data_IF_295608700224
#
_entry.id   IF_295608700224
#
_cell.length_a   1.000
_cell.length_b   1.000
_cell.length_c   1.000
_cell.angle_alpha   90.00
_cell.angle_beta   90.00
_cell.angle_gamma   90.00
#
_symmetry.space_group_name_H-M   'P 1'
#
loop_
_entity.id
_entity.type
_entity.pdbx_description
1 polymer ?
#
# COMPACT_ATOMS: atom_id res chain seq x y z
N UNK A 1 39.19 23.99 44.17
CA UNK A 1 38.87 24.85 43.31
C UNK A 1 39.52 24.45 41.39
N UNK A 2 38.81 23.54 41.27
CA UNK A 2 36.95 23.39 40.51
C UNK A 2 37.53 24.63 39.16
N UNK A 3 38.16 23.45 38.15
CA UNK A 3 37.29 24.10 36.82
C UNK A 3 37.73 23.00 35.71
N UNK A 4 36.78 22.08 35.79
CA UNK A 4 36.68 20.61 34.74
C UNK A 4 36.49 21.67 33.41
N UNK A 5 37.52 21.29 32.36
CA UNK A 5 36.66 22.29 31.07
C UNK A 5 35.84 21.10 30.47
N UNK A 6 34.84 21.55 30.65
CA UNK A 6 33.68 20.39 30.06
C UNK A 6 33.45 20.57 28.99
N UNK A 7 34.22 19.55 28.05
CA UNK A 7 33.93 19.13 26.27
C UNK A 7 32.53 19.14 26.03
N UNK A 8 32.02 20.25 25.74
CA UNK A 8 30.87 20.60 25.22
C UNK A 8 30.88 19.52 23.64
N UNK A 9 30.76 18.21 23.91
CA UNK A 9 30.61 17.72 22.74
C UNK A 9 29.71 18.04 22.14
N UNK A 10 29.42 18.91 20.57
CA UNK A 10 28.60 19.43 19.95
C UNK A 10 28.20 18.48 18.99
N UNK A 11 26.83 18.11 19.68
CA UNK A 11 26.21 16.71 18.79
C UNK A 11 26.23 17.51 17.74
N UNK A 12 26.21 17.28 16.85
CA UNK A 12 25.85 17.77 15.74
C UNK A 12 25.27 16.54 14.81
N UNK A 13 23.96 16.48 15.69
CA UNK A 13 22.58 16.28 14.71
C UNK A 13 22.54 16.78 13.68
N UNK A 14 22.72 15.52 12.49
CA UNK A 14 22.31 15.64 11.04
C UNK A 14 21.11 15.88 10.84
N UNK A 15 20.71 17.39 10.53
CA UNK A 15 19.23 18.14 10.18
C UNK A 15 18.90 16.76 9.12
N UNK A 16 18.84 16.08 9.17
CA UNK A 16 17.73 15.40 7.96
C UNK A 16 16.22 16.21 7.34
N UNK A 17 16.95 17.01 6.18
CA UNK A 17 15.94 17.56 5.23
C UNK A 17 14.87 16.43 5.56
N UNK A 18 13.87 17.01 5.72
CA UNK A 18 12.34 16.23 5.42
C UNK A 18 12.00 16.92 4.20
N UNK A 19 12.11 15.50 2.98
CA UNK A 19 11.47 15.35 1.69
C UNK A 19 9.97 16.47 1.75
N UNK A 20 9.94 17.43 1.24
CA UNK A 20 8.46 18.20 1.11
C UNK A 20 7.35 17.51 -0.18
N UNK A 21 6.66 17.73 -0.33
CA UNK A 21 6.17 17.48 -1.70
C UNK A 21 4.81 18.85 -1.87
N UNK A 22 5.01 19.04 -3.26
CA UNK A 22 3.24 20.01 -3.89
C UNK A 22 1.83 19.44 -2.72
N UNK A 23 2.15 18.24 -2.79
CA UNK A 23 0.83 17.71 -1.87
C UNK A 23 0.76 18.14 -0.51
N UNK A 24 1.86 18.44 0.15
CA UNK A 24 2.07 18.52 1.48
C UNK A 24 0.45 19.43 2.05
N UNK A 25 0.59 20.59 1.38
CA UNK A 25 -0.16 21.64 2.25
C UNK A 25 -1.66 21.39 1.51
N UNK A 26 -2.00 20.28 0.59
CA UNK A 26 -3.27 19.50 0.70
C UNK A 26 -3.83 18.94 1.86
N UNK A 27 -2.84 17.64 2.14
CA UNK A 27 -2.85 16.96 3.06
C UNK A 27 -2.80 17.46 4.39
N UNK A 28 -2.19 18.06 4.66
CA UNK A 28 -2.23 19.20 5.59
C UNK A 28 -3.82 20.26 6.14
N UNK A 29 -4.40 20.63 4.83
CA UNK A 29 -5.52 21.40 5.12
C UNK A 29 -6.31 20.41 5.22
N UNK A 30 -6.55 18.59 4.68
CA UNK A 30 -7.47 17.77 5.13
C UNK A 30 -7.38 17.15 6.51
N UNK A 31 -6.21 17.13 6.98
CA UNK A 31 -5.90 16.30 8.37
C UNK A 31 -6.25 17.45 9.34
N UNK A 32 -5.99 18.75 8.98
CA UNK A 32 -6.83 19.50 10.04
C UNK A 32 -7.90 19.62 10.26
N UNK A 33 -8.93 19.59 8.91
CA UNK A 33 -9.94 19.61 9.02
C UNK A 33 -10.71 18.28 9.51
N UNK A 34 -10.66 17.63 9.07
CA UNK A 34 -10.88 15.76 9.49
C UNK A 34 -10.21 15.74 10.69
N UNK A 35 -9.43 15.37 11.38
CA UNK A 35 -8.60 15.00 12.32
C UNK A 35 -8.53 15.45 13.48
N UNK A 36 -8.96 16.51 13.85
CA UNK A 36 -8.67 17.75 14.97
C UNK A 36 -7.28 17.11 15.78
N UNK A 37 -7.63 16.78 17.22
CA UNK A 37 -6.17 16.53 17.89
C UNK A 37 -5.44 15.15 17.57
N UNK A 38 -6.14 14.16 16.55
CA UNK A 38 -5.24 13.50 15.67
C UNK A 38 -4.88 13.97 14.36
N UNK A 39 -4.57 15.29 13.94
CA UNK A 39 -4.76 15.48 12.25
C UNK A 39 -3.05 14.98 12.13
N UNK A 40 -2.14 15.29 12.81
CA UNK A 40 -0.81 14.44 12.63
C UNK A 40 -1.12 13.01 11.93
N UNK A 41 -1.72 11.93 12.80
CA UNK A 41 -1.85 10.49 12.61
C UNK A 41 -2.90 10.16 11.36
N UNK A 42 -3.63 11.09 10.94
CA UNK A 42 -4.41 11.79 9.56
C UNK A 42 -3.15 11.98 8.41
N UNK A 43 -2.39 12.78 8.56
CA UNK A 43 -1.68 13.18 7.65
C UNK A 43 -0.73 11.99 7.46
N UNK A 44 -0.49 11.38 8.07
CA UNK A 44 0.56 9.84 8.13
C UNK A 44 -0.54 9.15 7.34
N UNK A 45 -1.31 8.77 7.75
CA UNK A 45 -2.40 7.94 7.21
C UNK A 45 -2.34 8.11 5.41
N UNK A 46 -3.24 9.72 5.26
CA UNK A 46 -3.40 10.58 3.80
C UNK A 46 -1.81 9.93 3.12
N UNK A 47 -0.70 10.54 3.10
CA UNK A 47 0.21 10.13 3.05
C UNK A 47 1.02 8.47 2.66
N UNK A 48 0.71 8.23 3.37
CA UNK A 48 0.55 6.39 3.88
C UNK A 48 -0.36 6.04 2.52
N UNK A 49 -1.83 6.41 2.50
CA UNK A 49 -2.22 5.69 1.58
C UNK A 49 -1.49 6.22 0.03
N UNK A 50 -1.52 7.91 -0.56
CA UNK A 50 -0.58 8.11 -1.56
C UNK A 50 0.09 7.18 -2.11
N UNK A 51 1.44 6.85 -0.99
CA UNK A 51 2.41 6.01 -1.25
C UNK A 51 1.95 4.64 -1.92
N UNK A 52 0.88 4.00 -0.60
CA UNK A 52 -0.01 2.78 -1.54
C UNK A 52 -0.76 3.14 -2.93
N UNK A 53 -1.03 3.56 -3.02
CA UNK A 53 -1.60 4.20 -5.02
C UNK A 53 -0.26 4.43 -5.69
N UNK A 54 1.06 4.75 -5.48
CA UNK A 54 1.96 5.31 -6.72
C UNK A 54 2.61 3.78 -6.36
N UNK A 55 2.87 3.10 -5.50
CA UNK A 55 3.35 1.58 -5.37
C UNK A 55 2.27 0.29 -6.28
N UNK A 56 1.02 0.81 -6.10
CA UNK A 56 0.01 -0.07 -7.24
C UNK A 56 0.33 0.58 -8.44
N UNK A 57 0.32 1.61 -8.92
CA UNK A 57 0.50 2.35 -10.17
C UNK A 57 1.77 1.81 -11.08
N UNK A 58 3.43 1.72 -9.95
CA UNK A 58 4.35 1.33 -10.49
C UNK A 58 4.44 -0.14 -10.61
N UNK A 59 3.84 -1.32 -10.08
CA UNK A 59 3.29 -2.52 -9.97
C UNK A 59 2.34 -2.54 -11.15
N UNK A 60 1.33 -2.43 -11.46
CA UNK A 60 0.45 -2.35 -12.57
C UNK A 60 1.25 -1.93 -13.95
N UNK A 61 2.18 -0.58 -13.75
CA UNK A 61 2.69 -0.09 -14.71
C UNK A 61 4.16 -0.93 -15.46
N UNK A 62 4.71 -1.32 -14.49
CA UNK A 62 6.26 -2.36 -14.66
C UNK A 62 5.05 -3.96 -15.37
N UNK A 63 4.40 -4.02 -14.98
CA UNK A 63 3.57 -5.63 -15.73
C UNK A 63 3.53 -4.93 -17.38
N UNK A 64 2.77 -4.09 -17.42
CA UNK A 64 2.14 -3.46 -18.84
C UNK A 64 3.39 -3.25 -19.38
N UNK A 65 4.37 -2.84 -18.89
CA UNK A 65 5.93 -2.44 -20.21
C UNK A 65 6.31 -3.70 -20.21
N UNK A 66 6.74 -4.55 -18.97
CA UNK A 66 7.43 -5.91 -19.25
C UNK A 66 6.88 -6.94 -20.18
N UNK A 67 5.59 -7.28 -20.08
CA UNK A 67 5.01 -8.05 -21.27
C UNK A 67 4.52 -7.44 -22.05
N UNK A 68 4.67 -6.64 -22.77
CA UNK A 68 4.48 -5.73 -24.04
C UNK A 68 5.46 -5.75 -24.29
N UNK A 69 7.15 -5.84 -23.88
CA UNK A 69 8.14 -5.30 -24.08
C UNK A 69 9.39 -6.81 -24.50
N UNK A 70 9.84 -6.89 -23.08
CA UNK A 70 10.99 -7.57 -22.73
C UNK A 70 10.52 -9.80 -22.71
N UNK A 71 9.09 -9.24 -21.74
CA UNK A 71 8.45 -10.30 -20.70
C UNK A 71 7.13 -10.92 -21.67
N UNK A 72 6.99 -11.07 -22.95
CA UNK A 72 5.50 -11.21 -23.15
C UNK A 72 4.59 -12.30 -23.02
N UNK A 73 4.11 -12.47 -22.57
CA UNK A 73 3.10 -13.36 -21.81
C UNK A 73 2.66 -14.99 -22.21
N UNK A 74 2.81 -14.59 -24.01
CA UNK A 74 2.35 -15.70 -24.86
C UNK A 74 3.65 -15.48 -25.93
N UNK A 75 3.61 -16.95 -26.72
CA UNK A 75 4.86 -16.99 -27.55
C UNK A 75 4.14 -16.29 -28.99
N UNK A 76 4.88 -16.50 -30.48
CA UNK A 76 4.57 -16.02 -31.52
C UNK A 76 3.12 -16.98 -31.82
N UNK A 77 3.03 -18.25 -31.07
CA UNK A 77 2.10 -19.25 -31.56
C UNK A 77 0.52 -19.32 -30.55
N UNK A 78 0.96 -17.80 -29.36
CA UNK A 78 -0.57 -17.87 -29.00
C UNK A 78 -0.22 -18.68 -27.50
N UNK A 79 0.64 -19.49 -26.85
CA UNK A 79 1.07 -20.18 -26.40
C UNK A 79 1.27 -19.78 -25.02
N UNK A 80 0.77 -19.84 -23.41
CA UNK A 80 1.31 -19.53 -22.57
C UNK A 80 2.59 -19.68 -21.71
N UNK A 81 3.38 -18.46 -21.95
CA UNK A 81 4.80 -18.68 -21.34
C UNK A 81 4.47 -18.37 -19.44
N UNK A 82 4.10 -19.20 -18.77
CA UNK A 82 3.91 -19.16 -16.98
C UNK A 82 5.01 -18.45 -16.57
N UNK A 83 6.49 -18.49 -16.90
CA UNK A 83 7.07 -18.32 -16.67
C UNK A 83 7.71 -16.72 -17.05
N UNK A 84 7.49 -16.52 -17.86
CA UNK A 84 7.40 -14.82 -18.25
C UNK A 84 6.77 -14.30 -17.45
N UNK A 85 5.04 -14.93 -17.30
CA UNK A 85 4.41 -14.51 -16.20
C UNK A 85 4.51 -13.84 -14.73
N UNK A 86 5.36 -15.38 -14.18
CA UNK A 86 5.41 -15.21 -12.89
C UNK A 86 6.86 -14.33 -12.95
N UNK A 87 7.88 -14.80 -13.89
CA UNK A 87 8.83 -13.38 -13.30
C UNK A 87 8.27 -11.81 -13.59
N UNK A 88 8.08 -11.46 -14.43
CA UNK A 88 7.69 -10.18 -14.82
C UNK A 88 6.57 -9.66 -13.13
N UNK A 89 5.76 -10.53 -12.81
CA UNK A 89 4.80 -9.91 -11.66
C UNK A 89 5.71 -9.86 -10.76
N UNK A 90 6.91 -10.68 -10.45
CA UNK A 90 8.06 -10.76 -9.19
C UNK A 90 8.30 -9.94 -9.36
N UNK A 91 9.22 -9.41 -10.39
CA UNK A 91 9.64 -7.59 -10.89
C UNK A 91 9.13 -6.72 -10.10
N UNK A 92 7.60 -6.41 -11.09
CA UNK A 92 6.65 -5.79 -10.48
C UNK A 92 6.61 -5.87 -9.19
N UNK A 93 6.43 -6.61 -8.38
CA UNK A 93 5.93 -7.28 -6.91
C UNK A 93 7.48 -6.42 -6.23
N UNK A 94 8.39 -6.57 -5.96
CA UNK A 94 9.62 -6.29 -5.57
C UNK A 94 9.84 -4.43 -5.92
N UNK A 95 9.67 -4.08 -7.26
CA UNK A 95 9.64 -2.75 -7.27
C UNK A 95 8.73 -1.96 -7.14
N UNK A 96 7.63 -2.17 -6.53
CA UNK A 96 6.38 -1.66 -6.38
C UNK A 96 6.78 -1.61 -3.96
N UNK A 97 7.14 -2.25 -3.95
CA UNK A 97 7.33 -2.87 -2.40
C UNK A 97 8.44 -2.27 -2.12
N UNK A 98 9.72 -1.90 -2.98
CA UNK A 98 10.80 -1.00 -2.77
C UNK A 98 10.31 0.46 -2.93
N UNK A 99 9.80 0.69 -3.77
CA UNK A 99 9.14 2.14 -3.99
C UNK A 99 8.29 2.73 -2.80
N UNK A 100 6.83 1.89 -2.18
CA UNK A 100 6.38 2.11 -1.34
C UNK A 100 6.85 2.29 0.41
N UNK A 101 8.37 1.55 0.38
CA UNK A 101 8.91 1.72 2.04
C UNK A 101 9.81 2.60 1.62
N UNK A 102 10.56 3.10 0.55
CA UNK A 102 11.14 3.91 0.15
C UNK A 102 10.52 5.32 0.19
N UNK A 103 9.35 5.97 -0.27
CA UNK A 103 8.68 6.76 0.11
C UNK A 103 7.99 6.78 1.51
N UNK A 104 7.68 6.11 2.14
CA UNK A 104 7.39 5.62 3.14
C UNK A 104 8.22 6.10 4.36
N UNK A 105 9.57 5.81 4.11
CA UNK A 105 10.54 6.59 5.01
C UNK A 105 11.26 7.77 4.95
N UNK A 106 11.06 8.40 3.56
CA UNK A 106 11.57 9.33 2.95
C UNK A 106 10.53 10.37 2.99
N UNK A 107 9.11 10.07 3.31
CA UNK A 107 8.09 11.47 3.23
C UNK A 107 6.86 11.26 4.58
N UNK A 108 6.69 9.48 4.48
CA UNK A 108 5.34 9.66 5.64
C UNK A 108 6.14 9.88 7.03
N UNK A 109 7.30 8.29 7.23
CA UNK A 109 8.10 8.83 8.44
C UNK A 109 9.33 9.40 8.30
N UNK A 110 9.89 10.75 8.24
CA UNK A 110 11.30 11.08 7.86
C UNK A 110 12.08 10.71 8.84
N UNK A 111 11.67 11.24 10.25
CA UNK A 111 12.10 10.50 11.35
C UNK A 111 12.77 9.35 11.83
N UNK A 112 12.40 8.14 11.01
CA UNK A 112 12.29 6.63 11.31
C UNK A 112 14.03 6.57 10.75
N UNK A 113 14.58 7.46 9.83
CA UNK A 113 16.09 7.37 9.00
C UNK A 113 17.20 7.05 10.27
N UNK A 114 17.11 8.03 11.26
CA UNK A 114 18.09 6.98 12.42
C UNK A 114 18.48 5.62 12.57
N UNK A 115 17.13 4.85 12.18
CA UNK A 115 17.25 3.20 12.62
C UNK A 115 17.54 2.72 11.72
N UNK A 116 17.91 1.43 11.65
CA UNK A 116 17.92 0.57 9.96
C UNK A 116 16.93 0.41 9.26
N UNK A 117 17.91 0.29 8.47
CA UNK A 117 17.06 0.70 6.74
C UNK A 117 16.43 -0.95 6.62
N UNK A 118 17.24 -2.10 7.02
CA UNK A 118 16.97 -3.15 6.40
C UNK A 118 15.80 -3.80 7.44
N UNK A 119 16.17 -3.44 8.91
CA UNK A 119 14.76 -4.16 10.06
C UNK A 119 13.19 -3.67 9.58
N UNK A 120 13.78 -2.69 9.46
CA UNK A 120 12.10 -1.58 9.20
C UNK A 120 11.38 -2.43 7.44
N UNK A 121 12.19 -2.24 6.66
CA UNK A 121 12.03 -3.18 5.13
C UNK A 121 11.57 -4.53 5.72
N UNK A 122 12.08 -5.47 6.49
CA UNK A 122 11.80 -6.83 6.60
C UNK A 122 10.61 -6.68 7.68
N UNK A 123 10.02 -6.08 8.73
CA UNK A 123 8.75 -5.04 9.40
C UNK A 123 7.80 -5.01 8.15
N UNK A 124 7.98 -4.15 7.37
CA UNK A 124 7.20 -3.76 6.35
C UNK A 124 6.62 -4.72 5.66
N UNK A 125 7.23 -5.56 4.87
CA UNK A 125 7.12 -6.91 4.14
C UNK A 125 6.28 -7.56 5.23
N UNK A 126 6.45 -7.80 6.42
CA UNK A 126 5.68 -8.78 6.98
C UNK A 126 4.69 -8.50 6.91
N UNK A 127 4.47 -6.94 8.02
CA UNK A 127 3.15 -6.52 7.76
C UNK A 127 2.15 -6.35 6.48
N UNK A 128 2.65 -6.23 5.66
CA UNK A 128 2.12 -6.54 4.17
C UNK A 128 2.06 -8.01 3.61
N UNK A 129 2.74 -8.44 3.87
CA UNK A 129 2.47 -10.27 3.47
C UNK A 129 1.52 -10.98 4.62
N UNK A 130 0.80 -10.35 5.82
CA UNK A 130 -0.01 -10.09 6.60
C UNK A 130 -1.27 -9.73 5.77
N UNK A 131 -0.90 -8.74 5.80
CA UNK A 131 -2.14 -7.86 4.88
C UNK A 131 -3.00 -8.11 4.11
N UNK A 132 -1.73 -8.85 3.20
CA UNK A 132 -2.93 -9.54 1.69
C UNK A 132 -3.02 -11.03 2.05
N UNK A 133 -2.72 -11.79 3.08
CA UNK A 133 -3.43 -12.87 3.75
C UNK A 133 -4.59 -12.70 4.16
N UNK A 134 -4.71 -11.90 5.38
CA UNK A 134 -5.95 -11.02 5.95
C UNK A 134 -6.98 -11.08 4.24
N UNK A 135 -6.61 -10.21 3.62
CA UNK A 135 -7.32 -10.19 2.60
C UNK A 135 -7.93 -10.82 1.49
N UNK A 136 -6.48 -12.26 1.49
CA UNK A 136 -7.63 -13.35 1.08
C UNK A 136 -8.63 -14.31 1.58
N UNK A 137 -8.66 -14.00 2.83
CA UNK A 137 -8.93 -14.96 3.70
C UNK A 137 -10.36 -14.51 3.42
N UNK A 138 -10.22 -13.28 3.94
CA UNK A 138 -11.68 -12.08 3.57
C UNK A 138 -12.26 -12.30 2.13
N UNK A 139 -11.41 -12.58 0.96
CA UNK A 139 -12.33 -12.35 -0.27
C UNK A 139 -12.68 -13.74 -0.67
N UNK A 140 -12.26 -15.05 -0.09
CA UNK A 140 -12.41 -16.09 -0.29
C UNK A 140 -13.86 -16.39 0.66
N UNK A 141 -13.87 -15.94 2.02
CA UNK A 141 -15.23 -16.26 2.71
C UNK A 141 -16.34 -15.00 2.41
N UNK A 142 -15.87 -13.92 1.48
CA UNK A 142 -17.61 -12.96 1.79
C UNK A 142 -17.87 -12.49 0.17
N UNK A 143 -16.81 -13.74 -1.18
CA UNK A 143 -17.19 -12.89 -2.35
C UNK A 143 -19.05 -13.96 -2.74
N UNK A 144 -18.79 -14.90 -2.18
CA UNK A 144 -20.20 -15.64 -2.50
C UNK A 144 -21.22 -14.85 -1.47
N UNK A 145 -21.50 -14.40 -0.75
CA UNK A 145 -22.91 -13.53 0.26
C UNK A 145 -23.02 -12.42 -0.39
N UNK A 146 -21.84 -11.64 -0.92
CA UNK A 146 -22.07 -10.22 -1.24
C UNK A 146 -22.54 -10.97 -3.14
N UNK A 147 -22.00 -11.68 -3.68
CA UNK A 147 -22.83 -12.16 -5.01
C UNK A 147 -24.49 -12.35 -4.91
N UNK A 148 -24.66 -12.90 -4.06
CA UNK A 148 -26.15 -13.64 -3.80
C UNK A 148 -27.04 -12.10 -3.30
N UNK A 149 -26.00 -11.22 -2.28
CA UNK A 149 -27.36 -9.83 -2.11
C UNK A 149 -26.75 -9.56 -3.61
N UNK A 150 -26.23 -9.08 -4.20
CA UNK A 150 -25.90 -7.86 -5.41
C UNK A 150 -27.00 -8.33 -6.29
N UNK A 151 -26.74 -10.09 -6.53
CA UNK A 151 -27.95 -10.12 -7.90
C UNK A 151 -29.30 -10.65 -7.58
N UNK A 152 -29.51 -10.57 -6.13
CA UNK A 152 -30.90 -10.58 -5.66
C UNK A 152 -31.03 -9.19 -5.70
N UNK A 153 -30.59 -7.79 -5.70
CA UNK A 153 -31.26 -6.46 -5.55
C UNK A 153 -31.29 -6.23 -6.96
N UNK A 154 -30.41 -7.02 -7.92
CA UNK A 154 -30.42 -6.30 -9.29
C UNK A 154 -31.36 -7.07 -9.75
N UNK A 155 -31.84 -8.55 -9.55
CA UNK A 155 -33.15 -8.74 -10.17
C UNK A 155 -34.41 -8.30 -10.23
N UNK A 156 -34.87 -7.36 -8.99
CA UNK A 156 -35.60 -6.18 -8.68
C UNK A 156 -35.74 -4.93 -9.46
N UNK A 157 -34.36 -4.77 -10.31
CA UNK A 157 -34.24 -3.86 -11.31
C UNK A 157 -34.51 -3.68 -12.86
N UNK A 158 -34.89 -4.67 -12.90
CA UNK A 158 -35.53 -5.68 -14.44
C UNK A 158 -35.02 -6.92 -14.77
N UNK A 159 -36.11 -7.64 -15.79
CA UNK A 159 -35.35 -8.99 -16.27
C UNK A 159 -34.03 -8.97 -17.29
N UNK A 160 -33.65 -7.65 -17.83
CA UNK A 160 -32.91 -7.68 -18.66
C UNK A 160 -31.42 -7.41 -18.46
N UNK A 161 -31.41 -7.44 -17.37
CA UNK A 161 -29.66 -7.31 -17.32
C UNK A 161 -29.16 -8.88 -16.86
N UNK A 162 -28.45 -9.24 -17.94
CA UNK A 162 -28.64 -11.17 -18.68
C UNK A 162 -27.44 -10.88 -17.79
N UNK A 163 -26.95 -12.06 -17.05
CA UNK A 163 -26.75 -13.24 -16.32
C UNK A 163 -25.29 -13.16 -17.13
N UNK A 164 -24.89 -13.14 -18.60
CA UNK A 164 -23.67 -13.67 -18.93
C UNK A 164 -22.89 -12.47 -18.96
N UNK A 165 -23.34 -10.85 -18.86
CA UNK A 165 -22.06 -9.74 -18.85
C UNK A 165 -21.84 -10.07 -16.84
N UNK A 166 -23.08 -10.58 -15.81
CA UNK A 166 -22.76 -9.96 -14.80
C UNK A 166 -22.44 -12.02 -14.26
N UNK A 167 -21.36 -12.33 -14.03
CA UNK A 167 -21.15 -13.37 -13.41
C UNK A 167 -21.53 -13.09 -11.47
N UNK A 168 -22.51 -13.58 -10.98
CA UNK A 168 -22.63 -13.64 -9.55
C UNK A 168 -20.76 -13.87 -8.67
N UNK A 169 -20.28 -14.14 -9.29
CA UNK A 169 -19.12 -14.31 -8.67
C UNK A 169 -18.05 -13.63 -8.53
N UNK A 170 -18.39 -12.98 -9.75
CA UNK A 170 -17.33 -11.79 -10.36
C UNK A 170 -17.82 -10.30 -9.68
N UNK A 171 -19.38 -10.07 -9.83
CA UNK A 171 -19.60 -9.16 -8.60
C UNK A 171 -19.27 -9.13 -7.34
N UNK A 172 -19.88 -10.26 -6.64
CA UNK A 172 -19.08 -10.49 -5.29
C UNK A 172 -17.35 -10.29 -5.09
N UNK A 173 -16.88 -10.54 -5.86
CA UNK A 173 -15.26 -10.80 -5.83
C UNK A 173 -15.13 -9.39 -5.62
N UNK A 174 -15.38 -8.43 -6.65
CA UNK A 174 -15.39 -6.91 -7.16
C UNK A 174 -15.44 -6.03 -5.66
N UNK A 175 -16.35 -6.72 -5.08
CA UNK A 175 -17.17 -5.98 -3.83
C UNK A 175 -16.43 -6.35 -3.06
N UNK A 176 -16.16 -7.29 -2.37
CA UNK A 176 -14.84 -8.31 -1.49
C UNK A 176 -13.63 -8.01 -1.71
N UNK A 177 -13.50 -7.39 -2.71
CA UNK A 177 -11.92 -7.21 -3.05
C UNK A 177 -12.12 -5.69 -2.59
N UNK A 178 -13.28 -4.52 -2.98
CA UNK A 178 -12.96 -3.13 -2.62
C UNK A 178 -12.95 -3.16 -1.02
N UNK A 179 -13.93 -3.87 -0.24
CA UNK A 179 -13.58 -3.74 1.23
C UNK A 179 -12.41 -4.42 1.46
N UNK A 180 -11.99 -5.45 1.14
CA UNK A 180 -10.69 -6.27 1.51
C UNK A 180 -9.17 -5.33 1.30
N UNK A 181 -9.45 -4.38 0.15
CA UNK A 181 -8.27 -2.90 0.14
C UNK A 181 -8.43 -2.66 0.80
N UNK A 182 -9.85 -1.50 1.41
CA UNK A 182 -9.87 -0.49 2.59
C UNK A 182 -9.27 -0.76 3.72
N UNK A 183 -9.85 -2.50 4.32
CA UNK A 183 -9.52 -2.88 5.26
C UNK A 183 -7.85 -3.23 5.79
N UNK A 184 -7.44 -3.81 4.26
CA UNK A 184 -5.98 -3.93 4.64
C UNK A 184 -5.19 -2.74 4.62
N UNK A 185 -5.54 -1.88 4.05
CA UNK A 185 -4.59 -0.62 3.78
C UNK A 185 -4.87 0.21 5.38
N UNK A 186 -5.78 0.01 6.11
CA UNK A 186 -5.93 -0.03 7.82
C UNK A 186 -5.06 -0.71 8.65
N UNK A 187 -4.86 -1.83 8.28
CA UNK A 187 -3.87 -2.79 8.97
C UNK A 187 -2.60 -2.41 8.46
N UNK A 188 -2.54 -2.21 7.07
CA UNK A 188 -0.90 -1.95 7.29
C UNK A 188 -0.19 -0.71 7.63
N UNK A 189 -1.66 0.60 7.48
CA UNK A 189 -0.95 1.77 8.11
C UNK A 189 -0.75 1.54 9.66
N UNK A 190 -2.11 0.62 10.45
CA UNK A 190 -1.63 1.21 12.14
C UNK A 190 -0.44 0.17 12.55
N UNK A 191 -0.12 -1.42 11.50
CA UNK A 191 0.40 -1.46 11.94
C UNK A 191 2.02 -1.26 11.70
N UNK A 192 2.26 -0.83 10.83
CA UNK A 192 3.27 -0.02 10.68
C UNK A 192 3.66 1.11 11.70
N UNK A 193 2.81 1.51 11.68
CA UNK A 193 2.82 3.12 12.76
C UNK A 193 3.26 2.54 14.16
N UNK A 194 2.52 1.53 14.27
CA UNK A 194 2.63 1.00 15.95
C UNK A 194 3.85 -0.23 15.95
N UNK A 195 4.51 -1.03 14.53
CA UNK A 195 5.56 -1.61 15.12
C UNK A 195 6.95 -1.38 14.40
N UNK A 196 6.92 -1.02 12.90
CA UNK A 196 7.85 -0.82 11.74
C UNK A 196 8.12 0.69 12.03
N UNK A 197 7.38 1.66 12.47
CA UNK A 197 7.81 3.28 13.00
C UNK A 197 7.14 3.62 14.51
N UNK A 198 7.25 2.74 15.67
CA UNK A 198 7.13 2.73 16.84
C UNK A 198 7.84 4.19 17.71
N UNK A 199 9.01 3.87 16.50
CA UNK A 199 9.98 5.27 17.36
C UNK A 199 9.67 6.85 17.08
N UNK A 200 8.74 6.82 16.25
CA UNK A 200 8.25 8.45 15.88
C UNK A 200 7.31 8.79 16.83
N UNK A 201 7.73 9.94 17.09
CA UNK A 201 6.78 10.96 17.49
C UNK A 201 5.70 11.74 16.70
#
# INVERSE_FOLDING_TARGET
MTQTVSSASKASGRRHHKVTTPLDRFILSLSLRIGGDKAKEYERFIKFAFVGVLGFVIDAGTVLVLQNTILPPVNALGEALATNVTLTQSIAFVLAVCSNFVWNRLWTYPDSRSHSAQRQLTQFVIVSVIGWVIRTIWIAVSYEPFGRISTSILSQLGPDYAPALIDQHKIGAMIALFFGVIAVMFWNFLANRYWTYNDVD
#
